data_IF_977076327810
#
_entry.id   IF_977076327810
#
_cell.length_a   1.000
_cell.length_b   1.000
_cell.length_c   1.000
_cell.angle_alpha   90.00
_cell.angle_beta   90.00
_cell.angle_gamma   90.00
#
_symmetry.space_group_name_H-M   'P 1'
#
loop_
_entity.id
_entity.type
_entity.pdbx_description
1 polymer ?
#
# COMPACT_ATOMS: atom_id res chain seq x y z
N UNK A 1 -23.73 13.66 19.86
CA UNK A 1 -23.18 14.01 18.95
C UNK A 1 -21.86 14.63 18.87
N UNK A 2 -20.23 13.38 19.24
CA UNK A 2 -19.13 14.03 18.86
C UNK A 2 -18.47 14.30 17.45
N UNK A 3 -18.37 15.29 17.18
CA UNK A 3 -17.68 15.34 16.09
C UNK A 3 -16.47 14.22 15.84
N UNK A 4 -15.96 14.23 14.30
CA UNK A 4 -14.63 13.38 14.35
C UNK A 4 -13.41 14.56 14.64
N UNK A 5 -12.77 14.24 15.49
CA UNK A 5 -11.27 15.17 15.52
C UNK A 5 -10.72 14.87 14.57
N UNK A 6 -10.66 15.68 13.32
CA UNK A 6 -9.62 15.80 12.49
C UNK A 6 -8.32 15.96 12.91
N UNK A 7 -7.62 14.76 12.58
CA UNK A 7 -6.17 14.52 13.31
C UNK A 7 -5.57 15.50 12.72
N UNK A 8 -5.14 16.77 13.12
CA UNK A 8 -4.42 17.72 12.52
C UNK A 8 -3.08 17.01 12.23
N UNK A 9 -2.37 16.98 10.62
CA UNK A 9 -1.46 16.22 11.18
C UNK A 9 0.06 16.65 11.50
N UNK A 10 0.87 16.19 12.17
CA UNK A 10 1.56 16.54 12.51
C UNK A 10 2.91 16.70 11.37
N UNK A 11 3.43 18.23 11.80
CA UNK A 11 4.98 18.59 11.12
C UNK A 11 5.95 17.23 10.91
N UNK A 12 5.87 16.20 11.61
CA UNK A 12 6.29 14.93 11.27
C UNK A 12 6.19 14.18 10.34
N UNK A 13 4.73 13.78 10.10
CA UNK A 13 3.56 12.84 9.40
C UNK A 13 3.82 13.77 7.82
N UNK A 14 3.56 15.60 7.98
CA UNK A 14 3.97 15.88 6.54
C UNK A 14 5.45 15.53 5.98
N UNK A 15 6.36 15.81 7.08
CA UNK A 15 7.88 15.22 6.26
C UNK A 15 7.91 13.99 5.89
N UNK A 16 7.38 13.35 6.81
CA UNK A 16 7.52 11.45 6.44
C UNK A 16 6.80 11.40 4.78
N UNK A 17 5.84 11.96 5.17
CA UNK A 17 5.05 11.64 3.52
C UNK A 17 5.65 12.28 2.13
N UNK A 18 5.93 13.41 2.15
CA UNK A 18 7.27 14.04 1.27
C UNK A 18 8.37 13.20 1.23
N UNK A 19 8.69 13.19 2.03
CA UNK A 19 10.01 12.37 1.88
C UNK A 19 9.88 10.37 0.79
N UNK A 20 8.56 9.93 1.75
CA UNK A 20 8.14 8.97 1.00
C UNK A 20 7.94 9.01 -0.76
N UNK A 21 6.96 10.00 -0.68
CA UNK A 21 6.70 9.98 -2.05
C UNK A 21 7.86 10.46 -3.12
N UNK A 22 9.16 11.09 -2.31
CA UNK A 22 10.71 11.30 -3.16
C UNK A 22 11.21 9.97 -3.29
N UNK A 23 11.08 8.75 -2.51
CA UNK A 23 11.62 7.66 -2.56
C UNK A 23 11.00 6.50 -3.11
N UNK A 24 9.39 6.84 -3.56
CA UNK A 24 8.75 6.18 -4.62
C UNK A 24 9.04 7.09 -5.59
N UNK A 25 9.30 7.64 -5.78
CA UNK A 25 9.28 8.86 -7.40
C UNK A 25 10.78 8.10 -7.72
N UNK A 26 11.44 7.52 -7.04
CA UNK A 26 12.95 7.80 -7.50
C UNK A 26 14.09 8.89 -7.41
N UNK A 27 13.73 9.98 -6.54
CA UNK A 27 13.84 11.20 -6.46
C UNK A 27 14.89 10.99 -5.29
N UNK A 28 14.59 9.72 -4.78
CA UNK A 28 15.65 9.56 -3.17
C UNK A 28 16.37 7.97 -3.51
N UNK A 29 17.44 7.71 -4.14
CA UNK A 29 17.81 6.63 -4.26
C UNK A 29 17.87 5.98 -2.87
N UNK A 30 17.73 4.50 -3.64
CA UNK A 30 18.28 3.31 -2.74
C UNK A 30 20.12 3.51 -2.24
N UNK A 31 20.09 3.38 -1.09
CA UNK A 31 21.64 3.67 -0.16
C UNK A 31 21.82 5.25 -0.02
N UNK A 32 21.09 5.89 -0.66
CA UNK A 32 21.03 7.61 -0.46
C UNK A 32 21.10 7.98 0.96
N UNK A 33 21.62 8.87 1.22
CA UNK A 33 22.13 9.58 2.72
C UNK A 33 21.14 10.50 2.80
N UNK A 34 20.43 10.66 4.07
CA UNK A 34 19.55 11.35 4.52
C UNK A 34 20.07 12.41 5.34
N UNK A 35 20.26 13.86 5.19
CA UNK A 35 20.92 14.26 6.27
C UNK A 35 19.86 14.92 7.10
N UNK A 36 19.62 15.45 8.33
CA UNK A 36 18.49 15.51 9.09
C UNK A 36 18.45 17.19 9.20
N UNK A 37 19.87 17.90 8.85
CA UNK A 37 20.39 19.15 8.64
C UNK A 37 19.95 20.15 7.50
N UNK A 38 20.14 18.80 6.52
CA UNK A 38 19.75 19.55 5.35
C UNK A 38 17.94 19.49 4.90
N UNK A 39 17.44 18.33 5.25
CA UNK A 39 15.98 17.98 5.66
C UNK A 39 15.39 19.15 6.50
N UNK A 40 15.90 19.47 7.62
CA UNK A 40 15.52 20.61 8.82
C UNK A 40 15.44 21.93 7.66
N UNK A 41 16.06 22.02 7.09
CA UNK A 41 16.55 23.20 6.52
C UNK A 41 15.76 23.27 4.93
N UNK A 42 15.38 22.23 4.18
CA UNK A 42 14.54 22.27 2.80
C UNK A 42 13.11 22.49 3.98
N UNK A 43 12.54 21.93 4.85
CA UNK A 43 11.18 22.31 5.29
C UNK A 43 10.57 23.35 6.47
N UNK A 44 12.34 23.64 6.25
CA UNK A 44 12.03 25.44 7.02
C UNK A 44 12.01 24.70 8.51
N UNK A 45 12.32 23.72 9.10
CA UNK A 45 12.09 23.06 10.73
C UNK A 45 12.99 22.54 11.59
N UNK A 46 12.68 22.37 12.89
CA UNK A 46 13.52 22.20 13.69
C UNK A 46 13.91 20.58 13.77
N UNK A 47 15.27 20.18 13.98
CA UNK A 47 15.38 18.24 13.76
C UNK A 47 14.70 17.42 14.19
N UNK A 48 13.43 18.15 15.71
CA UNK A 48 12.80 17.50 16.12
C UNK A 48 11.74 16.68 15.12
N UNK A 49 10.28 16.99 14.08
CA UNK A 49 10.15 16.41 13.71
C UNK A 49 10.95 15.71 12.70
N UNK A 50 11.77 16.09 12.04
CA UNK A 50 12.92 15.23 10.73
C UNK A 50 12.89 13.84 11.76
N UNK A 51 13.50 13.71 12.74
CA UNK A 51 13.76 12.69 13.18
C UNK A 51 12.51 12.03 13.13
N UNK A 52 11.50 12.36 14.08
CA UNK A 52 10.15 11.47 13.92
C UNK A 52 9.46 10.84 12.48
N UNK A 53 9.75 12.16 11.70
CA UNK A 53 9.52 11.83 10.52
C UNK A 53 10.57 10.47 9.94
N UNK A 54 11.78 10.57 9.87
CA UNK A 54 12.68 9.41 9.76
C UNK A 54 12.58 7.98 10.64
N UNK A 55 12.14 8.50 11.82
CA UNK A 55 11.88 7.07 12.63
C UNK A 55 10.61 6.62 12.05
N UNK A 56 9.61 7.20 11.44
CA UNK A 56 8.11 6.53 11.17
C UNK A 56 8.37 5.93 9.59
N UNK A 57 9.59 6.47 8.78
CA UNK A 57 9.67 5.78 7.38
C UNK A 57 11.03 4.45 7.77
N UNK A 58 11.42 4.67 9.02
CA UNK A 58 12.37 3.47 9.69
C UNK A 58 11.36 2.48 9.80
N UNK A 59 10.13 2.23 10.67
CA UNK A 59 8.95 1.33 10.95
C UNK A 59 7.86 1.12 9.64
N UNK A 60 8.37 2.18 8.46
CA UNK A 60 7.70 1.67 7.10
C UNK A 60 8.16 1.17 6.33
N UNK A 61 9.94 0.60 6.77
CA UNK A 61 10.78 -0.45 5.89
C UNK A 61 11.32 0.58 5.20
N UNK A 62 11.50 1.89 4.94
CA UNK A 62 11.51 3.02 3.55
C UNK A 62 13.01 3.10 3.61
N UNK A 63 13.28 3.34 5.24
CA UNK A 63 14.16 4.09 6.10
C UNK A 63 15.26 3.48 7.00
N UNK A 64 16.97 3.17 7.09
CA UNK A 64 17.65 2.48 8.16
C UNK A 64 18.52 3.91 8.67
N UNK A 65 18.07 3.45 9.78
CA UNK A 65 18.65 4.59 10.68
C UNK A 65 19.72 3.31 11.66
N UNK A 66 21.21 3.90 11.36
CA UNK A 66 21.84 3.39 12.16
C UNK A 66 22.89 4.19 13.13
N UNK A 67 22.82 3.54 14.40
CA UNK A 67 23.14 4.76 15.26
C UNK A 67 24.96 5.31 15.05
N UNK A 68 24.98 6.52 15.04
CA UNK A 68 26.61 7.30 15.02
C UNK A 68 26.76 7.00 13.14
N UNK A 69 25.51 6.82 12.31
CA UNK A 69 25.96 6.37 11.20
C UNK A 69 24.81 7.81 10.18
N UNK A 70 23.60 8.06 10.57
CA UNK A 70 22.80 8.41 10.27
C UNK A 70 21.65 7.40 9.72
N UNK A 71 20.67 8.18 8.62
CA UNK A 71 19.71 7.52 8.01
C UNK A 71 20.22 7.44 6.64
N UNK A 72 19.81 6.56 6.04
CA UNK A 72 19.77 6.16 4.35
C UNK A 72 18.40 5.73 4.01
N UNK A 73 18.09 5.95 2.61
CA UNK A 73 17.32 5.14 2.24
C UNK A 73 17.48 3.79 1.87
N UNK A 74 16.28 2.94 2.43
CA UNK A 74 17.03 1.49 2.60
C UNK A 74 17.11 0.64 1.09
N UNK A 75 17.54 0.10 0.66
CA UNK A 75 18.08 -0.60 -0.12
C UNK A 75 16.68 -1.68 -0.74
N UNK A 76 15.76 -1.83 -1.08
CA UNK A 76 15.03 -2.44 -1.82
C UNK A 76 15.80 -3.86 -2.51
N UNK A 77 15.71 -5.07 -1.66
CA UNK A 77 16.21 -6.58 -2.95
C UNK A 77 14.84 -6.87 -3.52
N UNK A 78 15.30 -7.71 -4.56
CA UNK A 78 14.02 -8.08 -5.09
C UNK A 78 13.61 -9.38 -4.32
N UNK A 79 14.49 -9.91 -3.74
CA UNK A 79 14.19 -11.19 -2.25
C UNK A 79 13.20 -10.54 -1.51
N UNK A 80 13.79 -9.48 -0.97
CA UNK A 80 12.74 -8.69 0.35
C UNK A 80 11.42 -8.37 -0.55
N UNK A 81 11.48 -8.88 -1.81
CA UNK A 81 9.76 -7.58 -2.24
C UNK A 81 9.16 -9.37 -2.75
N UNK A 82 9.61 -10.31 -3.16
CA UNK A 82 8.54 -11.48 -2.90
C UNK A 82 8.48 -12.04 -1.76
N UNK A 83 9.41 -12.17 -1.07
CA UNK A 83 8.69 -12.27 0.68
C UNK A 83 7.57 -11.45 0.54
N UNK A 84 7.36 -10.27 0.47
CA UNK A 84 6.22 -9.14 0.83
C UNK A 84 5.21 -9.42 -0.48
N UNK A 85 5.66 -9.76 -1.70
CA UNK A 85 4.26 -10.58 -2.22
C UNK A 85 3.32 -11.66 -1.06
N UNK A 86 4.56 -12.77 -0.63
CA UNK A 86 3.68 -13.74 -0.07
C UNK A 86 2.76 -13.34 0.75
N UNK A 87 3.34 -12.21 1.91
CA UNK A 87 2.83 -11.75 2.74
C UNK A 87 1.45 -10.88 2.32
N UNK A 88 1.62 -10.24 1.43
CA UNK A 88 0.56 -9.44 1.02
C UNK A 88 -0.77 -9.95 0.60
N UNK A 89 -0.22 -11.79 -0.33
CA UNK A 89 -1.34 -12.22 -1.26
C UNK A 89 -2.12 -12.94 0.30
N UNK A 90 -1.35 -13.22 1.53
CA UNK A 90 -2.20 -13.83 2.38
C UNK A 90 -3.24 -12.63 3.60
N UNK A 91 -2.63 -11.87 3.15
CA UNK A 91 -3.46 -10.12 4.15
C UNK A 91 -4.71 -9.96 2.81
N UNK A 92 -4.35 -9.70 1.35
CA UNK A 92 -5.64 -9.74 0.31
C UNK A 92 -6.90 -10.14 0.73
N UNK A 93 -6.24 -11.94 0.89
CA UNK A 93 -7.21 -12.73 0.92
C UNK A 93 -8.25 -12.71 1.70
N UNK A 94 -7.54 -12.70 2.92
CA UNK A 94 -8.45 -12.39 4.00
C UNK A 94 -9.00 -11.33 4.30
N UNK A 95 -8.75 -10.17 3.43
CA UNK A 95 -9.76 -9.23 3.03
C UNK A 95 -10.47 -9.14 2.31
N UNK A 96 -10.34 -10.15 1.33
CA UNK A 96 -11.61 -9.95 0.61
C UNK A 96 -12.62 -11.19 1.20
N UNK A 97 -11.99 -11.88 2.04
CA UNK A 97 -13.00 -13.41 2.70
C UNK A 97 -13.88 -12.04 3.37
N UNK A 98 -13.06 -11.21 4.72
CA UNK A 98 -14.07 -10.08 5.46
C UNK A 98 -14.93 -9.27 4.75
N UNK A 99 -14.13 -8.87 3.72
CA UNK A 99 -14.98 -7.28 3.09
C UNK A 99 -16.60 -7.93 2.18
N UNK A 100 -16.24 -9.47 2.01
CA UNK A 100 -17.53 -10.62 1.56
C UNK A 100 -18.53 -10.57 2.66
N UNK A 101 -17.81 -11.21 3.67
CA UNK A 101 -18.71 -11.09 4.93
C UNK A 101 -19.49 -10.14 5.59
N UNK A 102 -18.77 -8.70 5.26
CA UNK A 102 -19.56 -7.76 5.16
C UNK A 102 -20.31 -6.87 4.21
N UNK A 103 -20.40 -7.87 3.28
CA UNK A 103 -20.77 -7.35 2.27
C UNK A 103 -20.61 -6.05 1.14
N UNK A 104 -19.27 -5.71 1.51
CA UNK A 104 -18.46 -4.11 0.99
C UNK A 104 -18.85 -3.63 2.14
N UNK A 105 -19.52 -3.34 3.34
CA UNK A 105 -19.47 -2.70 4.43
C UNK A 105 -19.99 -0.89 4.27
N UNK A 106 -18.83 -0.24 4.75
CA UNK A 106 -19.30 1.26 4.41
C UNK A 106 -18.90 1.80 3.11
N UNK A 107 -18.22 0.81 2.54
CA UNK A 107 -17.92 1.10 1.23
C UNK A 107 -18.45 -0.18 -0.14
N UNK A 108 -19.62 -0.67 -0.09
CA UNK A 108 -20.18 -1.20 -0.45
C UNK A 108 -20.82 -0.52 -2.32
N UNK A 109 -21.65 0.31 -1.70
CA UNK A 109 -21.85 1.49 -3.00
C UNK A 109 -20.76 1.64 -4.31
N UNK A 110 -19.00 1.98 -3.65
CA UNK A 110 -17.79 1.89 -4.58
C UNK A 110 -17.90 0.49 -5.19
N UNK A 111 -17.87 -0.94 -4.54
CA UNK A 111 -17.49 -1.63 -5.01
C UNK A 111 -19.02 -2.48 -5.95
N UNK A 112 -19.62 -1.61 -5.83
CA UNK A 112 -20.93 -1.84 -6.92
C UNK A 112 -21.01 -1.49 -7.60
N UNK A 113 -20.19 -0.48 -8.20
CA UNK A 113 -19.93 0.16 -9.20
C UNK A 113 -19.22 0.00 -9.93
N UNK A 114 -17.91 -0.88 -9.20
CA UNK A 114 -17.09 -1.76 -9.48
C UNK A 114 -17.16 -2.92 -10.41
N UNK A 115 -18.26 -3.65 -9.97
CA UNK A 115 -18.85 -4.69 -10.16
C UNK A 115 -19.49 -4.47 -11.25
N UNK A 116 -20.57 -3.05 -11.73
CA UNK A 116 -21.52 -2.84 -12.75
C UNK A 116 -21.28 -1.66 -13.75
N UNK A 117 -19.42 -1.77 -13.58
CA UNK A 117 -18.82 -1.04 -14.60
C UNK A 117 -17.97 -1.71 -15.47
N UNK A 118 -18.28 -1.65 -17.20
CA UNK A 118 -17.78 -1.74 -18.18
C UNK A 118 -16.36 -0.71 -18.08
N UNK A 119 -15.74 -0.53 -17.16
CA UNK A 119 -15.00 0.54 -17.60
C UNK A 119 -13.03 0.31 -17.46
N UNK A 120 -13.01 0.75 -18.56
CA UNK A 120 -11.36 0.92 -19.00
C UNK A 120 -10.91 1.93 -18.59
N UNK A 121 -9.58 2.11 -17.76
CA UNK A 121 -9.29 2.72 -17.11
C UNK A 121 -9.56 3.83 -16.05
N UNK A 122 -9.64 4.05 -14.96
CA UNK A 122 -9.72 4.73 -14.06
C UNK A 122 -9.86 4.48 -12.58
N UNK A 123 -9.75 5.14 -11.97
CA UNK A 123 -9.20 5.15 -9.71
C UNK A 123 -10.98 5.26 -9.82
N UNK A 124 -11.69 5.12 -9.38
CA UNK A 124 -13.21 5.56 -8.93
C UNK A 124 -12.87 6.03 -7.45
N UNK A 125 -12.44 7.59 -7.30
CA UNK A 125 -13.01 7.98 -6.30
C UNK A 125 -11.40 8.56 -5.47
N UNK A 126 -10.48 8.10 -6.59
CA UNK A 126 -9.31 8.67 -5.15
C UNK A 126 -8.46 6.95 -5.00
N UNK A 127 -9.11 5.93 -4.70
CA UNK A 127 -7.95 4.81 -4.32
C UNK A 127 -8.48 3.82 -4.82
N UNK A 128 -6.93 2.99 -4.65
CA UNK A 128 -7.42 1.56 -5.75
C UNK A 128 -8.19 0.54 -5.66
N UNK A 129 -8.72 -0.24 -6.37
CA UNK A 129 -9.44 -1.52 -6.10
C UNK A 129 -8.93 -1.95 -4.45
N UNK A 130 -7.88 -2.47 -4.34
CA UNK A 130 -7.21 -3.46 -3.43
C UNK A 130 -7.33 -2.44 -2.02
N UNK A 131 -7.38 -0.90 -2.10
CA UNK A 131 -7.69 -0.17 -1.06
C UNK A 131 -9.10 -0.29 -0.32
N UNK A 132 -10.17 -0.49 -1.59
CA UNK A 132 -11.54 -0.32 -1.54
C UNK A 132 -11.91 -1.86 -0.77
N UNK A 133 -11.32 -3.11 -1.46
CA UNK A 133 -11.34 -4.37 -0.71
C UNK A 133 -11.06 -4.69 0.78
N UNK A 134 -9.82 -3.23 1.22
CA UNK A 134 -9.12 -3.68 2.64
C UNK A 134 -9.92 -2.63 3.44
N UNK A 135 -10.46 -1.87 3.03
CA UNK A 135 -11.64 -0.73 3.77
C UNK A 135 -13.25 -1.52 3.77
N UNK A 136 -13.40 -1.75 3.23
CA UNK A 136 -14.34 -3.37 3.04
C UNK A 136 -14.52 -4.50 4.34
N UNK A 137 -13.52 -4.63 4.60
CA UNK A 137 -13.18 -5.95 5.22
C UNK A 137 -13.10 -5.50 6.59
N UNK A 138 -13.50 -4.08 7.23
CA UNK A 138 -13.84 -3.62 8.23
C UNK A 138 -13.14 -3.72 9.56
N UNK A 139 -11.80 -4.37 9.46
CA UNK A 139 -10.17 -4.53 9.96
C UNK A 139 -9.59 -3.15 9.77
N UNK A 140 -9.55 -2.64 10.31
CA UNK A 140 -8.73 -1.29 10.56
C UNK A 140 -7.16 -1.57 10.38
N UNK A 141 -7.30 -2.83 11.34
CA UNK A 141 -5.71 -3.18 11.21
C UNK A 141 -4.97 -3.67 9.92
N UNK A 142 -5.66 -4.45 9.65
CA UNK A 142 -5.44 -5.57 7.93
C UNK A 142 -5.50 -4.40 6.87
N UNK A 143 -6.13 -3.44 7.13
CA UNK A 143 -6.15 -2.20 6.02
C UNK A 143 -4.88 -1.05 6.42
N UNK A 144 -4.62 -1.08 7.75
CA UNK A 144 -2.71 -0.56 8.08
C UNK A 144 -1.96 -1.11 7.34
N UNK A 145 -1.84 -2.42 7.96
CA UNK A 145 -0.49 -3.28 7.14
C UNK A 145 -0.84 -3.41 5.71
N UNK A 146 -1.89 -3.44 5.33
CA UNK A 146 -1.86 -3.87 3.71
C UNK A 146 -1.87 -2.46 3.29
N UNK A 147 -1.89 -1.19 3.30
CA UNK A 147 -1.56 -0.08 3.26
C UNK A 147 0.69 -0.07 2.91
N UNK A 148 0.95 -0.48 4.29
CA UNK A 148 2.45 -0.87 4.14
C UNK A 148 3.06 -1.78 3.41
N UNK A 149 2.59 -3.03 3.40
CA UNK A 149 2.96 -3.42 2.23
C UNK A 149 3.20 -3.14 0.75
N UNK A 150 1.60 -2.56 0.45
CA UNK A 150 1.39 -2.68 -0.42
C UNK A 150 2.56 -1.28 -0.99
N UNK A 151 2.61 -0.24 -0.18
CA UNK A 151 3.58 0.93 -0.98
C UNK A 151 4.78 0.26 -1.12
N UNK A 152 5.49 -0.95 -0.48
CA UNK A 152 6.86 -1.38 -0.50
C UNK A 152 7.01 -2.37 -1.57
N UNK A 153 6.17 -3.11 -2.01
CA UNK A 153 5.82 -3.93 -3.15
C UNK A 153 5.88 -2.71 -4.02
N UNK A 154 5.21 -2.00 -4.00
CA UNK A 154 5.31 -0.88 -4.96
C UNK A 154 6.34 -0.34 -5.82
N UNK A 155 7.10 0.63 -4.30
CA UNK A 155 8.70 0.88 -4.78
C UNK A 155 9.68 -0.73 -5.33
N UNK A 156 9.25 -1.49 -4.51
CA UNK A 156 10.51 -2.56 -4.95
C UNK A 156 9.82 -3.05 -6.20
N UNK A 157 9.38 -3.53 -6.81
CA UNK A 157 8.75 -3.84 -8.09
C UNK A 157 8.05 -2.93 -9.12
N UNK A 158 7.44 -2.13 -8.72
CA UNK A 158 6.94 -1.07 -9.64
C UNK A 158 5.15 -1.52 -9.64
N UNK A 159 4.84 -1.70 -10.51
CA UNK A 159 3.36 -1.27 -10.79
C UNK A 159 3.03 -2.48 -11.97
N UNK A 160 2.67 -3.40 -11.80
CA UNK A 160 1.71 -4.20 -13.00
C UNK A 160 0.93 -3.98 -13.81
N UNK A 161 1.01 -3.06 -15.30
CA UNK A 161 0.05 -2.34 -16.15
C UNK A 161 -0.87 -3.99 -16.35
N UNK A 162 -0.36 -5.04 -17.02
CA UNK A 162 -1.12 -5.75 -16.97
C UNK A 162 -2.17 -6.71 -15.90
N UNK A 163 -2.07 -5.68 -14.96
CA UNK A 163 -3.70 -5.96 -13.59
C UNK A 163 -5.05 -5.72 -14.25
N UNK A 164 -5.50 -6.94 -14.21
CA UNK A 164 -6.74 -7.20 -15.15
C UNK A 164 -7.58 -6.28 -14.23
N UNK A 165 -8.22 -5.49 -15.13
CA UNK A 165 -9.59 -4.67 -14.72
C UNK A 165 -10.57 -5.75 -14.50
N UNK A 166 -10.74 -7.01 -15.50
CA UNK A 166 -11.64 -7.88 -15.43
C UNK A 166 -12.14 -8.20 -14.26
N UNK A 167 -10.89 -9.02 -13.54
CA UNK A 167 -10.90 -9.79 -12.54
C UNK A 167 -11.41 -8.97 -11.34
N UNK A 168 -11.10 -7.61 -11.50
CA UNK A 168 -11.31 -6.66 -10.22
C UNK A 168 -13.21 -6.78 -10.11
N UNK A 169 -13.70 -6.98 -11.51
CA UNK A 169 -15.30 -7.15 -11.74
C UNK A 169 -16.02 -7.85 -10.72
N UNK A 170 -15.08 -9.04 -11.32
CA UNK A 170 -15.72 -10.39 -11.34
C UNK A 170 -15.53 -10.84 -8.95
N UNK A 171 -14.04 -9.71 -8.48
CA UNK A 171 -14.12 -9.73 -7.32
C UNK A 171 -15.00 -9.20 -6.65
N UNK A 172 -15.42 -7.99 -7.31
CA UNK A 172 -16.39 -6.94 -6.64
C UNK A 172 -17.79 -7.68 -6.79
N UNK A 173 -18.11 -8.04 -7.14
CA UNK A 173 -19.97 -8.85 -7.10
C UNK A 173 -19.37 -9.97 -6.43
N UNK A 174 -18.59 -10.69 -5.96
CA UNK A 174 -18.24 -11.78 -5.07
C UNK A 174 -18.64 -11.55 -4.00
N UNK A 175 -17.73 -10.08 -3.32
CA UNK A 175 -17.71 -9.57 -2.44
C UNK A 175 -19.19 -8.60 -2.27
N UNK A 176 -19.96 -8.21 -2.49
CA UNK A 176 -20.98 -7.53 -2.49
C UNK A 176 -22.43 -8.16 -2.27
N UNK A 177 -21.86 -9.75 -3.35
CA UNK A 177 -23.14 -10.72 -2.62
C UNK A 177 -22.68 -11.76 -1.64
N UNK A 178 -21.98 -11.27 -0.99
CA UNK A 178 -21.35 -11.56 0.29
C UNK A 178 -20.83 -13.12 0.11
N UNK A 179 -20.21 -13.85 -0.79
CA UNK A 179 -19.84 -15.00 -1.24
C UNK A 179 -17.95 -14.97 -0.52
N UNK A 180 -18.17 -15.62 0.57
CA UNK A 180 -16.65 -15.02 1.28
C UNK A 180 -15.73 -15.87 0.63
N UNK A 181 -15.85 -17.39 0.51
CA UNK A 181 -15.17 -18.39 -0.23
C UNK A 181 -14.57 -18.24 -1.75
N UNK A 182 -15.62 -17.75 -2.02
CA UNK A 182 -15.70 -17.43 -3.64
C UNK A 182 -14.72 -15.76 -3.42
N UNK A 183 -14.67 -14.95 -3.23
CA UNK A 183 -14.08 -13.74 -3.03
C UNK A 183 -12.13 -13.99 -2.66
N UNK A 184 -12.08 -14.89 -1.47
CA UNK A 184 -10.77 -15.56 -1.00
C UNK A 184 -10.10 -16.07 -2.52
N UNK A 185 -10.82 -16.84 -3.01
CA UNK A 185 -10.42 -17.90 -4.13
C UNK A 185 -10.02 -16.55 -5.53
N UNK A 186 -10.74 -15.94 -6.35
CA UNK A 186 -10.51 -15.10 -6.92
C UNK A 186 -9.61 -13.89 -6.40
N UNK A 187 -9.26 -13.65 -5.16
CA UNK A 187 -8.22 -12.91 -5.06
C UNK A 187 -7.15 -13.47 -5.16
N UNK A 188 -6.47 -14.55 -4.53
CA UNK A 188 -5.97 -15.43 -4.36
C UNK A 188 -5.02 -15.55 -5.69
N UNK A 189 -6.47 -16.03 -7.01
CA UNK A 189 -6.08 -16.30 -8.54
C UNK A 189 -5.42 -14.85 -9.15
N UNK A 190 -6.14 -14.01 -8.79
CA UNK A 190 -5.91 -12.20 -9.20
C UNK A 190 -4.33 -12.28 -8.69
N UNK A 191 -3.91 -12.41 -7.60
CA UNK A 191 -2.40 -12.62 -7.01
C UNK A 191 -1.61 -13.43 -7.35
N UNK A 192 -1.68 -14.63 -8.24
CA UNK A 192 -0.49 -15.19 -8.34
C UNK A 192 -0.69 -14.48 -9.94
N UNK A 193 -1.48 -14.17 -10.25
CA UNK A 193 -0.85 -13.70 -11.98
C UNK A 193 0.03 -12.02 -11.53
N UNK A 194 0.29 -11.42 -10.48
CA UNK A 194 0.94 -10.34 -10.37
C UNK A 194 2.04 -10.89 -9.99
N UNK A 195 2.38 -11.92 -9.00
CA UNK A 195 3.47 -12.51 -8.85
C UNK A 195 4.02 -13.37 -10.12
N UNK A 196 3.17 -13.79 -10.73
CA UNK A 196 4.16 -14.71 -12.33
C UNK A 196 4.61 -13.36 -13.07
N UNK A 197 4.38 -12.12 -13.11
CA UNK A 197 4.30 -11.05 -13.72
C UNK A 197 5.62 -10.29 -13.39
N UNK A 198 5.63 -10.35 -11.81
CA UNK A 198 7.13 -9.80 -11.29
C UNK A 198 7.83 -10.99 -11.09
N UNK A 199 7.63 -12.36 -11.25
CA UNK A 199 8.91 -13.07 -11.62
C UNK A 199 9.40 -13.10 -12.96
N UNK A 200 8.46 -13.49 -14.28
CA UNK A 200 9.39 -13.25 -15.22
C UNK A 200 9.70 -11.69 -15.45
N UNK A 201 9.36 -10.56 -14.99
CA UNK A 201 10.38 -9.29 -15.48
C UNK A 201 11.83 -9.25 -14.96
N UNK A 202 11.67 -10.02 -13.39
CA UNK A 202 12.73 -9.63 -12.49
C UNK A 202 13.60 -11.16 -12.47
N UNK A 203 13.23 -12.34 -12.76
CA UNK A 203 13.88 -13.85 -13.00
C UNK A 203 13.38 -14.12 -11.78
N UNK A 204 14.30 -15.39 -11.91
CA UNK A 204 14.57 -16.03 -10.75
C UNK A 204 16.38 -15.65 -9.90
N UNK A 205 15.94 -14.61 -9.45
CA UNK A 205 17.67 -14.62 -9.02
C UNK A 205 17.55 -14.96 -7.71
#
# INVERSE_FOLDING_TARGET
>A
MTEPVSRVESTGDSIAHALREDILAGRLAGGGRLVEEAIAKQFGVSRVPVREALTRLQSEGFVTIVRYRGATVSETLVQDSRELLQIRRGLEILAAQLAAANRGGAVAEELTAVAEENHHDGQPHGRSFHELVAAASGNRQLEEMLANVNRRVQWGLGHNPDASVGDHRVLALAIVNGSSVQAGYLMDEHLQRDERYFADKFGDA
#
